data_IF_866913554115
#
_entry.id   IF_866913554115
#
_cell.length_a   1.000
_cell.length_b   1.000
_cell.length_c   1.000
_cell.angle_alpha   90.00
_cell.angle_beta   90.00
_cell.angle_gamma   90.00
#
_symmetry.space_group_name_H-M   'P 1'
#
loop_
_entity.id
_entity.type
_entity.pdbx_description
1 polymer ?
#
# COMPACT_ATOMS: atom_id res chain seq x y z
N UNK A 1 -5.69 7.30 -54.86
CA UNK A 1 -4.50 7.12 -54.09
C UNK A 1 -5.23 5.87 -53.13
N UNK A 2 -4.31 4.56 -52.94
CA UNK A 2 -4.52 3.42 -52.55
C UNK A 2 -4.15 3.53 -50.93
N UNK A 3 -5.44 2.94 -49.93
CA UNK A 3 -5.43 3.06 -48.53
C UNK A 3 -3.81 1.94 -48.01
N UNK A 4 -3.33 1.64 -48.99
CA UNK A 4 -2.36 0.58 -48.88
C UNK A 4 -0.81 1.09 -48.21
N UNK A 5 -0.55 2.43 -48.94
CA UNK A 5 0.65 3.50 -48.86
C UNK A 5 0.43 3.61 -47.61
N UNK A 6 -0.39 3.99 -46.57
CA UNK A 6 -0.47 4.75 -45.06
C UNK A 6 -0.07 4.18 -43.91
N UNK A 7 0.36 2.63 -44.51
CA UNK A 7 0.53 1.68 -42.72
C UNK A 7 2.03 1.39 -43.24
N UNK A 8 2.78 1.28 -44.62
CA UNK A 8 4.66 1.33 -44.63
C UNK A 8 5.31 2.14 -44.25
N UNK A 9 5.57 1.70 -42.87
CA UNK A 9 6.45 2.83 -42.33
C UNK A 9 7.83 2.65 -43.10
N UNK A 10 8.12 3.89 -43.71
CA UNK A 10 9.75 4.03 -44.27
C UNK A 10 10.82 3.56 -43.90
N UNK A 11 11.82 2.88 -44.58
CA UNK A 11 13.41 2.33 -44.06
C UNK A 11 13.76 3.14 -42.96
N UNK A 12 13.70 4.34 -43.12
CA UNK A 12 14.11 5.79 -42.85
C UNK A 12 13.67 6.21 -41.43
N UNK A 13 11.96 5.84 -41.12
CA UNK A 13 11.34 6.14 -40.41
C UNK A 13 11.77 4.83 -39.23
N UNK A 14 11.82 3.70 -39.52
CA UNK A 14 11.68 2.45 -38.69
C UNK A 14 13.48 2.58 -37.95
N UNK A 15 14.34 2.84 -38.84
CA UNK A 15 15.79 3.56 -38.36
C UNK A 15 15.43 4.56 -37.44
N UNK A 16 15.02 5.65 -37.26
CA UNK A 16 15.03 7.02 -36.45
C UNK A 16 14.07 6.36 -35.17
N UNK A 17 13.51 5.56 -35.67
CA UNK A 17 12.68 4.85 -34.63
C UNK A 17 13.17 4.12 -33.40
N UNK A 18 14.17 3.29 -33.54
CA UNK A 18 14.58 2.01 -33.45
C UNK A 18 16.11 2.90 -32.55
N UNK A 19 16.66 3.96 -33.18
CA UNK A 19 17.77 4.27 -33.13
C UNK A 19 17.17 5.47 -31.81
N UNK A 20 16.53 6.36 -31.63
CA UNK A 20 15.64 6.77 -30.31
C UNK A 20 15.33 5.72 -29.12
N UNK A 21 14.47 4.77 -29.23
CA UNK A 21 14.56 3.64 -28.77
C UNK A 21 15.89 3.35 -27.63
N UNK A 22 16.78 2.77 -28.01
CA UNK A 22 17.95 2.48 -27.79
C UNK A 22 18.38 3.42 -27.00
N UNK A 23 18.58 4.90 -27.49
CA UNK A 23 19.22 6.07 -26.94
C UNK A 23 18.23 6.11 -25.04
N UNK A 24 16.92 5.96 -25.52
CA UNK A 24 15.93 5.88 -24.57
C UNK A 24 16.34 5.03 -23.48
N UNK A 25 16.42 4.08 -23.55
CA UNK A 25 16.54 2.46 -23.28
C UNK A 25 17.93 2.89 -22.35
N UNK A 26 18.99 3.53 -23.19
CA UNK A 26 20.47 3.72 -22.67
C UNK A 26 20.11 4.45 -21.56
N UNK A 27 19.34 5.66 -21.83
CA UNK A 27 19.33 6.73 -20.68
C UNK A 27 18.36 6.41 -19.13
N UNK A 28 17.45 5.40 -19.76
CA UNK A 28 17.02 5.17 -18.53
C UNK A 28 17.47 4.20 -17.61
N UNK A 29 18.54 3.12 -17.78
CA UNK A 29 19.22 2.18 -17.49
C UNK A 29 20.51 2.99 -17.09
N UNK A 30 21.03 3.90 -17.52
CA UNK A 30 22.19 4.94 -16.65
C UNK A 30 21.46 5.70 -15.81
N UNK A 31 20.29 5.83 -15.11
CA UNK A 31 20.02 6.30 -13.88
C UNK A 31 19.97 5.09 -13.14
N UNK A 32 20.73 5.38 -12.00
CA UNK A 32 20.81 4.06 -10.97
C UNK A 32 19.22 4.51 -9.59
N UNK A 33 18.59 5.29 -10.02
CA UNK A 33 17.30 5.38 -9.00
C UNK A 33 16.43 4.58 -9.71
N UNK A 34 16.14 3.93 -11.39
CA UNK A 34 15.24 3.55 -12.20
C UNK A 34 15.79 2.13 -11.76
N UNK A 35 17.04 1.54 -11.80
CA UNK A 35 17.38 0.28 -11.47
C UNK A 35 17.04 -0.36 -10.55
N UNK A 36 17.02 0.83 -8.95
CA UNK A 36 16.77 1.15 -7.79
C UNK A 36 15.87 0.57 -7.38
N UNK A 37 15.04 1.07 -8.22
CA UNK A 37 13.28 1.51 -7.77
C UNK A 37 12.67 -0.14 -8.76
N UNK A 38 13.40 -0.55 -9.77
CA UNK A 38 12.93 -2.01 -10.65
C UNK A 38 13.11 -2.80 -9.18
N UNK A 39 14.45 -2.54 -8.83
CA UNK A 39 14.88 -3.53 -7.92
C UNK A 39 13.45 -3.88 -6.35
N UNK A 40 13.44 -2.43 -5.92
CA UNK A 40 12.82 -2.42 -4.98
C UNK A 40 11.16 -3.43 -5.55
N UNK A 41 10.60 -2.59 -6.50
CA UNK A 41 9.21 -3.49 -6.93
C UNK A 41 9.18 -5.14 -7.18
N UNK A 42 10.62 -5.69 -7.68
CA UNK A 42 11.02 -7.13 -7.40
C UNK A 42 10.84 -7.32 -6.09
N UNK A 43 11.39 -6.90 -5.29
CA UNK A 43 11.85 -7.19 -3.78
C UNK A 43 10.39 -7.41 -3.08
N UNK A 44 9.81 -6.38 -3.50
CA UNK A 44 8.25 -5.83 -2.51
C UNK A 44 7.48 -7.13 -3.46
N UNK A 45 7.54 -7.43 -4.66
CA UNK A 45 6.40 -8.22 -4.93
C UNK A 45 6.71 -9.89 -4.34
N UNK A 46 8.13 -9.78 -4.30
CA UNK A 46 8.90 -11.38 -3.81
C UNK A 46 7.90 -11.52 -2.59
N UNK A 47 8.30 -10.59 -2.00
CA UNK A 47 8.18 -10.53 -0.17
C UNK A 47 6.48 -10.53 0.43
N UNK A 48 6.32 -9.11 -0.07
CA UNK A 48 4.93 -8.95 0.84
C UNK A 48 3.74 -9.08 -0.13
N UNK A 49 3.62 -9.66 -1.54
CA UNK A 49 2.83 -9.95 -2.41
C UNK A 49 1.73 -8.41 -2.77
N UNK A 50 1.04 -8.71 -3.57
CA UNK A 50 0.63 -7.07 -3.66
C UNK A 50 -1.00 -7.32 -3.24
N UNK A 51 -1.25 -8.18 -2.90
CA UNK A 51 -2.39 -8.33 -1.83
C UNK A 51 -2.21 -7.12 -0.71
N UNK A 52 -1.37 -6.86 -0.37
CA UNK A 52 -0.92 -6.09 1.05
C UNK A 52 -1.58 -4.50 0.49
N UNK A 53 -1.45 -4.41 -0.72
CA UNK A 53 -1.88 -2.57 -1.84
C UNK A 53 -3.20 -2.73 -1.60
N UNK A 54 -4.14 -4.02 -1.45
CA UNK A 54 -5.78 -3.94 -1.43
C UNK A 54 -5.90 -3.39 -0.06
N UNK A 55 -6.78 -2.25 0.23
CA UNK A 55 -6.69 -1.72 1.77
C UNK A 55 -7.90 -2.58 2.09
N UNK A 56 -8.46 -3.27 1.42
CA UNK A 56 -9.89 -4.29 2.30
C UNK A 56 -9.01 -5.55 2.30
N UNK A 57 -7.91 -5.73 1.95
CA UNK A 57 -7.46 -7.12 2.72
C UNK A 57 -7.07 -7.35 3.74
N UNK A 58 -7.81 -7.49 4.77
CA UNK A 58 -7.19 -7.40 6.22
C UNK A 58 -6.28 -8.76 6.88
N UNK A 59 -6.44 -9.75 5.81
CA UNK A 59 -6.38 -10.90 6.42
C UNK A 59 -5.06 -11.03 6.56
N UNK A 60 -3.98 -10.30 5.44
CA UNK A 60 -2.36 -10.36 5.79
C UNK A 60 -2.01 -9.54 7.05
N UNK A 61 -3.19 -8.85 7.48
CA UNK A 61 -3.37 -8.24 9.21
C UNK A 61 -3.20 -8.63 10.30
N UNK A 62 -3.86 -10.17 10.31
CA UNK A 62 -4.70 -10.92 11.40
C UNK A 62 -3.52 -11.72 11.90
N UNK A 63 -2.07 -11.67 11.75
CA UNK A 63 -1.23 -12.37 11.90
C UNK A 63 0.22 -11.66 12.44
N UNK A 64 0.92 -12.60 13.69
CA UNK A 64 1.91 -11.45 14.40
C UNK A 64 1.60 -10.78 14.55
N UNK A 65 2.79 -9.56 14.63
CA UNK A 65 2.46 -8.69 15.25
C UNK A 65 1.63 -7.29 14.95
N UNK A 66 1.12 -7.75 13.68
CA UNK A 66 0.24 -6.95 12.74
C UNK A 66 -1.23 -7.03 13.13
N UNK A 67 -1.11 -8.61 13.39
CA UNK A 67 -2.75 -8.95 14.30
C UNK A 67 -3.18 -8.00 15.28
N UNK A 68 -1.93 -7.96 16.15
CA UNK A 68 -2.05 -7.08 17.71
C UNK A 68 -2.72 -5.99 17.35
N UNK A 69 -2.22 -4.85 16.46
CA UNK A 69 -2.04 -3.38 15.76
C UNK A 69 -4.22 -3.47 15.74
N UNK A 70 -4.22 -4.62 14.56
CA UNK A 70 -5.98 -4.85 13.94
C UNK A 70 -6.74 -5.41 15.11
N UNK A 71 -6.61 -6.01 16.16
CA UNK A 71 -7.02 -6.20 16.97
C UNK A 71 -7.38 -5.01 18.23
N UNK A 72 -6.10 -4.53 18.57
CA UNK A 72 -6.44 -3.13 18.93
C UNK A 72 -7.44 -2.13 18.67
N UNK A 73 -7.64 -2.04 16.95
CA UNK A 73 -8.92 -1.40 16.32
C UNK A 73 -9.76 -1.67 16.65
N UNK A 74 -9.79 -2.54 15.98
CA UNK A 74 -11.20 -3.47 15.89
C UNK A 74 -11.68 -3.23 17.28
N UNK A 75 -11.21 -3.87 18.35
CA UNK A 75 -11.82 -3.39 19.83
C UNK A 75 -12.21 -2.28 20.29
N UNK A 76 -11.54 -1.46 19.72
CA UNK A 76 -11.39 0.19 19.89
C UNK A 76 -12.81 0.50 19.15
N UNK A 77 -13.01 0.14 17.85
CA UNK A 77 -14.34 0.92 16.65
C UNK A 77 -15.07 0.52 17.75
N UNK A 78 -15.27 -0.95 18.35
CA UNK A 78 -16.56 -1.38 18.40
C UNK A 78 -16.99 -0.77 20.17
N UNK A 79 -16.31 -0.43 20.77
CA UNK A 79 -16.80 0.06 22.19
C UNK A 79 -17.43 1.16 22.46
N UNK A 80 -17.85 1.54 23.13
CA UNK A 80 -18.70 2.79 23.53
C UNK A 80 -17.70 3.90 23.11
N UNK A 81 -18.26 5.15 22.53
CA UNK A 81 -17.94 6.39 21.90
C UNK A 81 -17.65 7.37 23.43
N UNK A 82 -16.13 8.10 23.22
CA UNK A 82 -16.22 8.79 24.19
C UNK A 82 -15.74 9.03 25.69
N UNK A 83 -15.37 7.40 26.08
CA UNK A 83 -14.59 6.77 27.13
C UNK A 83 -13.63 7.33 27.49
N UNK A 84 -13.61 7.85 28.78
CA UNK A 84 -11.94 8.10 28.88
C UNK A 84 -11.43 7.95 30.31
N UNK A 85 -9.98 7.37 30.05
CA UNK A 85 -9.35 8.31 29.10
C UNK A 85 -9.51 8.22 27.63
N UNK A 86 -9.05 8.83 27.01
CA UNK A 86 -9.10 8.58 25.20
C UNK A 86 -8.35 6.83 24.94
N UNK A 87 -8.86 6.63 23.87
CA UNK A 87 -7.91 4.98 23.59
C UNK A 87 -8.12 3.83 24.78
N UNK A 88 -9.27 4.03 25.84
CA UNK A 88 -9.80 2.91 26.57
C UNK A 88 -10.65 1.85 25.47
N UNK A 89 -10.37 0.77 25.81
CA UNK A 89 -10.58 -0.61 24.72
C UNK A 89 -11.04 -1.68 25.89
N UNK A 90 -12.18 -1.45 26.63
CA UNK A 90 -12.84 -2.10 27.79
C UNK A 90 -13.21 -3.61 27.37
N UNK A 91 -13.47 -3.75 26.47
CA UNK A 91 -13.47 -5.52 26.05
C UNK A 91 -12.48 -6.67 25.97
N UNK A 92 -11.03 -5.21 25.54
CA UNK A 92 -9.59 -6.00 25.29
C UNK A 92 -9.02 -5.96 26.99
N UNK A 93 -8.83 -7.23 27.75
CA UNK A 93 -8.69 -7.52 28.98
C UNK A 93 -9.84 -7.31 30.10
N UNK A 94 -10.71 -7.49 29.25
CA UNK A 94 -12.00 -7.45 30.19
C UNK A 94 -11.64 -8.56 31.64
N UNK A 95 -11.77 -8.32 33.29
CA UNK A 95 -13.42 -7.20 33.34
C UNK A 95 -12.66 -5.85 33.85
N UNK A 96 -10.98 -5.70 33.64
CA UNK A 96 -10.38 -4.55 33.93
C UNK A 96 -10.31 -3.59 32.76
N UNK A 97 -10.12 -3.88 31.86
CA UNK A 97 -10.33 -3.41 30.38
C UNK A 97 -8.79 -3.07 29.97
N UNK A 98 -8.39 -2.24 28.92
CA UNK A 98 -6.86 -1.46 28.89
C UNK A 98 -7.07 -0.70 28.00
N UNK A 99 -5.73 -0.31 27.53
CA UNK A 99 -5.82 0.95 26.54
C UNK A 99 -4.74 0.33 25.07
N UNK A 100 -5.89 1.10 24.30
CA UNK A 100 -5.23 1.25 23.01
C UNK A 100 -3.77 1.22 22.80
N UNK A 101 -3.42 1.97 23.22
CA UNK A 101 -1.37 2.42 23.54
C UNK A 101 -0.76 0.82 23.74
N UNK A 102 -1.22 -0.24 24.17
CA UNK A 102 -0.63 -1.52 24.24
C UNK A 102 -0.94 -2.68 23.77
N UNK A 103 -1.75 -1.67 22.34
CA UNK A 103 -1.65 -2.57 21.15
C UNK A 103 -0.46 -1.80 20.07
N UNK A 104 0.36 -1.19 20.79
CA UNK A 104 1.24 0.12 19.72
C UNK A 104 0.71 0.54 18.89
N UNK A 105 -0.19 1.16 19.49
CA UNK A 105 -1.03 2.08 18.25
C UNK A 105 -1.37 3.75 18.96
N UNK A 106 -1.46 4.52 18.06
CA UNK A 106 -1.54 5.61 18.44
C UNK A 106 -2.94 6.32 18.85
N UNK A 107 -3.18 6.22 20.16
CA UNK A 107 -4.80 6.73 20.59
C UNK A 107 -5.28 7.88 20.00
N UNK A 108 -4.74 8.90 19.83
CA UNK A 108 -5.09 10.19 18.86
C UNK A 108 -5.74 9.89 18.14
N UNK A 109 -4.55 9.01 16.77
CA UNK A 109 -5.47 8.57 15.57
C UNK A 109 -6.20 7.80 15.49
N UNK A 110 -6.71 7.04 16.26
CA UNK A 110 -7.65 5.86 16.62
C UNK A 110 -9.09 6.98 16.67
N UNK A 111 -8.84 8.01 17.64
CA UNK A 111 -10.11 8.89 18.14
C UNK A 111 -10.36 9.53 16.81
N UNK A 112 -9.40 9.94 15.95
CA UNK A 112 -9.58 10.67 14.60
C UNK A 112 -10.50 9.82 13.85
N UNK A 113 -9.73 9.04 13.43
CA UNK A 113 -10.28 7.99 12.46
C UNK A 113 -11.78 7.16 13.14
N UNK A 114 -12.08 7.08 14.41
CA UNK A 114 -13.19 6.13 14.68
C UNK A 114 -14.64 6.73 13.97
N UNK A 115 -14.69 7.76 13.70
CA UNK A 115 -16.24 8.28 13.28
C UNK A 115 -16.24 7.72 12.06
N UNK A 116 -15.31 7.54 11.27
CA UNK A 116 -15.69 6.92 9.69
C UNK A 116 -15.34 5.37 9.80
N UNK A 117 -15.17 4.71 11.07
CA UNK A 117 -15.11 3.44 11.29
C UNK A 117 -15.95 2.60 10.49
N UNK A 118 -16.99 2.71 10.42
CA UNK A 118 -18.68 2.46 9.51
C UNK A 118 -18.56 2.61 8.40
N UNK A 119 -17.62 3.37 7.77
CA UNK A 119 -17.36 2.95 6.35
C UNK A 119 -16.93 2.14 5.53
#
# INVERSE_FOLDING_TARGET
>A
MSTAELLVATPEQTSNMSTRLVAFVRRIVRCPEFIGGLVGIVGFARWQRFSIVNPTNVNEFIAGDWGTHMLGWLQYRNSPPWDLPLGQVPPLGYPLGTSMIYTDSIPLIGAILRPFSAL
#
